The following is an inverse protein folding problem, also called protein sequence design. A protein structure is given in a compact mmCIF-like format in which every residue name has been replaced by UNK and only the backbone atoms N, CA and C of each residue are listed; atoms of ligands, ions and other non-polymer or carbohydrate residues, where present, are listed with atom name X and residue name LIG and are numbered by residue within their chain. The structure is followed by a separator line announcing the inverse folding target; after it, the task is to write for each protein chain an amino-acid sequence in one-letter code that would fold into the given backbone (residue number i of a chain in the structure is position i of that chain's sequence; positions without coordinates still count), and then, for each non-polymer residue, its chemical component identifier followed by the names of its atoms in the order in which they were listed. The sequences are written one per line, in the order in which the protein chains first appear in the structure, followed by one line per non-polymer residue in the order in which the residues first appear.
data_IF_906014636162
#
_entry.id   IF_906014636162
#
_cell.length_a   1.000
_cell.length_b   1.000
_cell.length_c   1.000
_cell.angle_alpha   90.00
_cell.angle_beta   90.00
_cell.angle_gamma   90.00
#
_symmetry.space_group_name_H-M   'P 1'
#
loop_
_entity.id
_entity.type
_entity.pdbx_description
1 polymer ?
#
# COMPACT_ATOMS: atom_id res chain seq x y z
N UNK A 1 -12.88 23.22 29.91
CA UNK A 1 -11.88 22.20 30.50
C UNK A 1 -11.89 21.21 28.87
N UNK A 2 -10.93 22.30 27.53
CA UNK A 2 -11.06 21.37 26.57
C UNK A 2 -10.59 19.86 26.57
N UNK A 3 -11.53 19.06 26.10
CA UNK A 3 -10.37 17.61 26.21
C UNK A 3 -9.29 17.76 24.68
N UNK A 4 -7.77 17.78 25.59
CA UNK A 4 -6.53 17.63 24.55
C UNK A 4 -6.94 16.36 23.43
N UNK A 5 -8.08 16.39 22.64
CA UNK A 5 -7.99 15.36 21.94
C UNK A 5 -6.42 15.19 20.95
N UNK A 6 -5.66 14.32 20.87
CA UNK A 6 -4.58 14.07 20.53
C UNK A 6 -4.37 14.80 18.97
N UNK A 7 -4.19 15.43 18.58
CA UNK A 7 -4.39 16.02 16.94
C UNK A 7 -3.09 15.64 16.74
N UNK A 8 -3.36 14.12 16.57
CA UNK A 8 -2.06 13.55 14.92
C UNK A 8 -2.07 14.51 14.33
N UNK A 9 -1.04 15.11 13.55
CA UNK A 9 -0.61 15.49 12.44
C UNK A 9 -1.05 15.04 11.67
N UNK A 10 -2.18 15.33 10.61
CA UNK A 10 -2.84 14.54 9.28
C UNK A 10 -1.11 14.21 8.13
N UNK A 11 -0.95 13.10 8.31
CA UNK A 11 -0.15 12.62 7.36
C UNK A 11 -0.32 13.17 5.85
N UNK A 12 0.59 13.96 5.16
CA UNK A 12 0.58 13.84 3.82
C UNK A 12 0.17 12.80 3.02
N UNK A 13 -0.22 12.93 1.86
CA UNK A 13 -0.03 11.82 0.89
C UNK A 13 1.43 11.68 0.42
N UNK A 14 2.20 11.91 0.40
CA UNK A 14 3.67 11.39 0.57
C UNK A 14 4.34 10.54 1.61
N UNK A 15 4.00 10.85 2.94
CA UNK A 15 4.22 10.00 4.00
C UNK A 15 3.28 8.48 4.08
N UNK A 16 2.16 9.02 3.88
CA UNK A 16 1.07 7.72 3.74
C UNK A 16 1.79 6.64 2.41
N UNK A 17 2.11 7.25 0.95
CA UNK A 17 1.78 6.24 0.24
C UNK A 17 3.60 5.80 0.69
N UNK A 18 4.15 6.18 0.59
CA UNK A 18 5.42 5.69 1.16
C UNK A 18 5.84 4.32 2.12
N UNK A 19 5.11 4.40 3.34
CA UNK A 19 4.53 3.96 4.38
C UNK A 19 3.57 2.52 4.03
N UNK A 20 2.40 2.89 3.43
CA UNK A 20 2.14 1.60 2.48
C UNK A 20 2.63 1.09 1.91
N UNK A 21 3.04 1.41 0.68
CA UNK A 21 4.22 0.43 0.12
C UNK A 21 5.35 -0.35 0.38
N UNK A 22 6.19 0.39 1.51
CA UNK A 22 7.12 0.06 1.95
C UNK A 22 6.58 -1.03 2.99
N UNK A 23 5.44 -1.01 3.80
CA UNK A 23 4.69 -2.10 4.71
C UNK A 23 4.01 -3.35 3.53
N UNK A 24 3.76 -2.74 2.32
CA UNK A 24 3.64 -3.97 1.46
C UNK A 24 4.94 -5.02 0.79
N UNK A 25 5.58 -3.83 0.53
CA UNK A 25 6.77 -4.76 0.12
C UNK A 25 7.74 -5.65 1.09
N UNK A 26 7.69 -4.98 2.49
CA UNK A 26 8.09 -5.63 3.15
C UNK A 26 7.37 -7.09 3.93
N UNK A 27 6.19 -6.70 4.09
CA UNK A 27 5.24 -8.19 4.26
C UNK A 27 5.29 -9.24 2.81
N UNK A 28 5.41 -8.83 1.53
CA UNK A 28 5.55 -9.64 0.34
C UNK A 28 7.28 -10.37 0.50
N UNK A 29 7.90 -9.26 0.55
CA UNK A 29 9.35 -10.19 0.96
C UNK A 29 9.59 -11.00 1.69
N UNK A 30 8.82 -10.99 2.48
CA UNK A 30 8.66 -11.51 3.99
C UNK A 30 8.63 -13.76 3.61
N UNK A 31 7.89 -13.34 2.55
CA UNK A 31 7.10 -14.79 1.75
C UNK A 31 7.48 -15.53 0.44
N UNK A 32 7.90 -14.66 -0.07
CA UNK A 32 8.20 -14.78 -1.55
C UNK A 32 10.12 -14.43 -2.32
N UNK A 33 10.64 -13.56 -1.16
CA UNK A 33 11.99 -12.64 -1.44
C UNK A 33 12.05 -11.84 -2.19
N UNK A 34 12.92 -10.86 -1.67
CA UNK A 34 13.06 -9.15 -2.01
C UNK A 34 12.86 -9.11 -3.83
N UNK A 35 13.62 -9.83 -4.58
CA UNK A 35 13.41 -9.58 -5.77
C UNK A 35 12.25 -9.85 -6.54
N UNK A 36 11.25 -10.70 -5.88
CA UNK A 36 9.78 -10.88 -6.58
C UNK A 36 9.15 -9.59 -5.89
N UNK A 37 9.07 -9.22 -4.17
CA UNK A 37 8.47 -8.29 -4.02
C UNK A 37 8.95 -6.92 -4.91
N UNK A 38 10.19 -6.37 -4.89
CA UNK A 38 10.27 -5.00 -5.32
C UNK A 38 9.91 -5.36 -7.41
N UNK A 39 10.02 -6.69 -7.94
CA UNK A 39 9.47 -6.55 -9.62
C UNK A 39 8.54 -6.56 -9.00
N UNK A 40 7.26 -7.14 -8.27
CA UNK A 40 5.73 -7.20 -8.60
C UNK A 40 5.11 -5.50 -8.09
N UNK A 41 5.47 -5.16 -7.18
CA UNK A 41 5.51 -4.00 -6.56
C UNK A 41 5.54 -2.64 -7.99
N UNK A 42 6.89 -2.86 -8.38
CA UNK A 42 7.15 -1.68 -9.24
C UNK A 42 6.50 -2.20 -10.42
N UNK A 43 6.30 -3.50 -11.23
CA UNK A 43 5.26 -3.58 -12.26
C UNK A 43 3.76 -3.33 -12.28
N UNK A 44 3.55 -3.10 -10.66
CA UNK A 44 2.02 -2.83 -10.40
C UNK A 44 1.94 -1.26 -10.30
N UNK A 45 2.97 -0.47 -10.01
CA UNK A 45 2.81 0.80 -10.37
C UNK A 45 2.72 1.40 -11.74
N UNK A 46 3.45 0.53 -12.30
CA UNK A 46 3.41 1.08 -13.66
C UNK A 46 2.58 0.62 -14.37
N UNK A 47 1.67 -0.31 -14.01
CA UNK A 47 0.72 -0.54 -14.58
C UNK A 47 -0.69 0.22 -14.32
N UNK A 48 -0.12 1.08 -13.27
CA UNK A 48 -1.75 1.71 -12.98
C UNK A 48 -1.49 3.41 -12.85
N UNK A 49 0.12 3.76 -13.34
CA UNK A 49 0.55 4.75 -13.73
C UNK A 49 -0.60 5.91 -14.84
N UNK A 50 -1.09 4.88 -16.12
CA UNK A 50 -1.90 5.32 -16.92
C UNK A 50 -3.03 5.74 -16.23
N UNK A 51 -3.68 5.22 -15.21
CA UNK A 51 -5.02 5.75 -14.96
C UNK A 51 -5.11 6.41 -13.11
N UNK A 52 -3.92 6.62 -12.66
CA UNK A 52 -2.91 7.35 -11.73
C UNK A 52 -1.69 8.08 -11.94
N UNK A 53 -2.04 9.15 -12.80
CA UNK A 53 -0.90 10.06 -13.50
C UNK A 53 0.26 10.50 -12.16
N UNK A 54 -0.16 10.49 -10.47
CA UNK A 54 0.22 10.72 -9.89
C UNK A 54 1.96 9.64 -9.58
N UNK A 55 1.35 8.26 -9.92
CA UNK A 55 2.32 7.14 -9.69
C UNK A 55 3.57 7.57 -10.14
N UNK A 56 3.66 8.21 -11.10
CA UNK A 56 5.02 8.78 -11.46
C UNK A 56 5.82 9.61 -10.52
N UNK A 57 5.28 9.92 -9.75
CA UNK A 57 6.24 10.66 -8.43
C UNK A 57 6.57 9.40 -7.46
N UNK A 58 6.40 8.15 -7.71
CA UNK A 58 6.97 7.22 -6.79
C UNK A 58 8.04 6.29 -7.84
N UNK A 59 9.19 6.29 -7.15
CA UNK A 59 9.84 5.04 -7.13
C UNK A 59 10.42 4.25 -6.10
N UNK A 60 10.80 3.34 -6.70
CA UNK A 60 10.65 1.79 -6.18
C UNK A 60 12.88 1.21 -6.52
N UNK A 61 13.05 1.16 -5.68
CA UNK A 61 14.29 1.07 -6.23
C UNK A 61 14.70 -0.35 -5.08
N UNK A 62 15.90 -0.96 -6.47
CA UNK A 62 16.14 -2.47 -5.66
C UNK A 62 17.21 -2.15 -4.95
N UNK A 63 17.42 -2.23 -3.51
CA UNK A 63 18.11 -1.95 -2.39
C UNK A 63 18.99 -3.20 -2.36
N UNK A 64 19.11 -4.52 -3.30
CA UNK A 64 19.70 -5.44 -2.96
C UNK A 64 21.29 -5.25 -2.32
N UNK A 65 21.73 -4.06 -3.62
CA UNK A 65 23.27 -4.11 -3.37
C UNK A 65 23.90 -2.46 -3.06
N UNK A 66 22.64 -1.46 -2.39
CA UNK A 66 22.49 -0.33 -1.56
C UNK A 66 22.43 -0.42 -0.32
N UNK A 67 22.93 -0.44 0.20
CA UNK A 67 23.47 -0.29 1.93
C UNK A 67 23.09 1.10 2.36
N UNK A 68 21.56 1.19 3.19
CA UNK A 68 20.98 2.35 3.23
C UNK A 68 20.40 3.46 3.02
N UNK A 69 19.94 2.87 1.28
CA UNK A 69 19.04 3.54 0.86
C UNK A 69 16.98 2.64 0.82
N UNK A 70 16.70 4.04 0.80
CA UNK A 70 15.49 3.74 1.04
C UNK A 70 14.77 3.52 0.01
N UNK A 71 14.07 1.73 -0.31
CA UNK A 71 13.49 0.95 -1.02
C UNK A 71 12.62 2.41 -1.79
N UNK A 72 11.48 3.08 -1.06
CA UNK A 72 10.51 3.42 -1.45
C UNK A 72 10.85 5.14 -1.42
N UNK A 73 11.32 5.65 -2.54
CA UNK A 73 11.00 7.16 -2.82
C UNK A 73 9.52 7.65 -3.10
N UNK A 74 9.15 9.03 -2.39
CA UNK A 74 8.38 9.61 -3.28
C UNK A 74 8.23 11.30 -2.65
N UNK A 75 7.69 11.32 -3.99
CA UNK A 75 8.19 12.94 -4.10
C UNK A 75 7.20 13.64 -3.71
N UNK A 76 7.68 15.14 -3.15
CA UNK A 76 6.40 15.32 -2.64
C UNK A 76 5.06 16.09 -3.47
N UNK A 77 5.04 16.17 -4.66
CA UNK A 77 4.41 16.53 -5.76
C UNK A 77 2.70 15.86 -5.57
N UNK A 78 2.92 14.47 -5.01
CA UNK A 78 1.94 13.56 -4.63
C UNK A 78 0.88 14.78 -3.70
N UNK A 79 1.47 15.09 -2.88
CA UNK A 79 0.53 16.39 -1.73
C UNK A 79 -0.14 17.11 -2.50
N UNK A 80 -0.33 17.54 -3.71
CA UNK A 80 -1.39 18.31 -4.29
C UNK A 80 -2.44 17.13 -4.66
N UNK A 81 -2.31 15.92 -4.54
CA UNK A 81 -3.49 15.01 -5.35
C UNK A 81 -4.48 14.82 -4.19
N UNK A 82 -5.86 14.84 -4.59
CA UNK A 82 -6.92 14.64 -3.56
C UNK A 82 -6.60 13.44 -2.70
N UNK A 83 -6.55 13.03 -1.43
CA UNK A 83 -6.89 12.09 -0.83
C UNK A 83 -7.43 10.97 -0.74
N UNK A 84 -8.68 11.02 -1.33
CA UNK A 84 -9.11 10.23 -1.63
C UNK A 84 -9.03 9.32 -3.06
N UNK A 85 -8.29 10.50 -4.06
CA UNK A 85 -8.15 9.92 -5.49
C UNK A 85 -6.37 8.58 -4.69
N UNK A 86 -5.75 9.07 -3.95
CA UNK A 86 -4.84 8.16 -3.64
C UNK A 86 -4.74 7.00 -2.85
N UNK A 87 -6.17 7.16 -1.93
CA UNK A 87 -7.17 5.96 -0.85
C UNK A 87 -7.33 4.81 -2.12
N UNK A 88 -8.14 5.75 -3.65
CA UNK A 88 -8.17 4.90 -4.55
C UNK A 88 -7.19 4.10 -5.25
N UNK A 89 -6.17 4.33 -5.32
CA UNK A 89 -5.18 3.80 -5.87
C UNK A 89 -4.50 2.95 -4.91
N UNK A 90 -4.12 3.15 -3.39
CA UNK A 90 -3.63 2.60 -3.07
C UNK A 90 -4.69 1.37 -2.38
N UNK A 91 -5.88 1.40 -2.65
CA UNK A 91 -6.99 0.16 -2.43
C UNK A 91 -6.51 -0.80 -4.05
N UNK A 92 -6.66 -0.10 -4.60
CA UNK A 92 -6.37 -0.80 -6.05
C UNK A 92 -4.53 -1.91 -6.20
N UNK A 93 -3.97 -1.34 -5.77
CA UNK A 93 -2.53 -1.79 -5.01
C UNK A 93 -2.63 -2.86 -4.11
N UNK A 94 -3.20 -2.63 -3.00
CA UNK A 94 -3.24 -3.69 -2.20
C UNK A 94 -4.16 -5.08 -2.55
N UNK A 95 -5.36 -4.90 -3.87
CA UNK A 95 -6.09 -5.87 -4.08
C UNK A 95 -5.39 -6.76 -4.99
N UNK A 96 -4.78 -5.33 -6.26
CA UNK A 96 -4.06 -6.45 -7.12
C UNK A 96 -2.84 -7.32 -6.80
N UNK A 97 -2.13 -6.71 -5.69
CA UNK A 97 -1.12 -7.53 -4.83
C UNK A 97 -1.71 -8.96 -4.50
N UNK A 98 -2.71 -8.66 -3.41
CA UNK A 98 -3.15 -9.55 -2.41
C UNK A 98 -3.35 -10.81 -3.56
N UNK A 99 -3.79 -10.34 -4.89
CA UNK A 99 -4.86 -11.40 -5.66
C UNK A 99 -3.75 -12.17 -6.32
N UNK A 100 -2.89 -11.35 -6.76
CA UNK A 100 -1.46 -12.16 -7.37
C UNK A 100 -0.66 -12.82 -6.15
N UNK A 101 -1.08 -13.21 -5.11
CA UNK A 101 -0.74 -14.10 -4.34
C UNK A 101 -1.72 -15.24 -4.46
N UNK A 102 -1.37 -16.23 -4.12
CA UNK A 102 -2.34 -17.66 -3.81
C UNK A 102 -3.51 -17.40 -2.44
N UNK A 103 -4.10 -17.95 -2.33
CA UNK A 103 -5.53 -17.49 -1.67
C UNK A 103 -4.84 -17.48 0.10
N UNK A 104 -4.20 -18.35 1.01
CA UNK A 104 -3.85 -17.96 2.06
C UNK A 104 -2.64 -17.02 1.67
N UNK A 105 -1.84 -17.09 0.96
CA UNK A 105 -1.09 -15.48 0.71
C UNK A 105 -1.80 -14.20 0.73
N UNK A 106 -2.43 -14.13 -0.10
CA UNK A 106 -3.29 -12.85 -0.43
C UNK A 106 -3.78 -12.11 1.19
N UNK A 107 -4.78 -13.24 1.82
CA UNK A 107 -5.24 -13.01 2.93
C UNK A 107 -3.98 -12.56 4.33
N UNK A 108 -2.95 -13.37 4.14
CA UNK A 108 -1.49 -12.91 5.29
C UNK A 108 -1.37 -11.67 4.86
N UNK A 109 -1.18 -11.25 3.50
CA UNK A 109 -0.30 -10.13 3.20
C UNK A 109 -1.04 -9.18 3.71
N UNK A 110 -2.57 -8.99 3.67
CA UNK A 110 -4.07 -7.95 4.15
C UNK A 110 -3.83 -7.92 4.94
N UNK A 111 -3.94 -9.06 6.59
CA UNK A 111 -3.66 -9.35 7.81
C UNK A 111 -2.06 -9.12 8.40
N UNK A 112 -1.04 -8.89 7.74
CA UNK A 112 0.09 -8.43 8.12
C UNK A 112 0.12 -6.67 7.55
N UNK A 113 -0.46 -6.14 6.60
CA UNK A 113 -0.33 -4.82 6.24
C UNK A 113 -1.57 -4.47 7.69
N UNK A 114 -2.65 -4.60 7.85
CA UNK A 114 -3.46 -4.21 8.85
C UNK A 114 -2.45 -4.31 10.39
N UNK A 115 -1.71 -5.25 10.88
CA UNK A 115 -1.14 -4.91 12.23
C UNK A 115 0.15 -4.51 11.69
N UNK A 116 1.11 -4.24 10.69
CA UNK A 116 2.13 -3.31 10.20
C UNK A 116 2.26 -1.89 10.23
N UNK A 117 1.19 -1.44 9.34
CA UNK A 117 0.82 0.15 9.17
C UNK A 117 0.87 0.78 10.52
N UNK A 118 0.45 -0.05 11.75
CA UNK A 118 1.04 0.88 13.04
C UNK A 118 -0.22 1.81 13.12
N UNK A 119 -0.69 2.04 14.30
CA UNK A 119 -1.93 3.18 15.06
C UNK A 119 -1.59 4.72 14.15
N UNK A 120 -0.41 5.24 14.14
CA UNK A 120 -0.58 6.21 13.69
C UNK A 120 -0.75 6.56 12.22
N UNK A 121 -0.65 5.85 11.30
CA UNK A 121 -1.33 4.94 10.02
C UNK A 121 -2.91 4.80 9.57
N UNK A 122 -3.60 4.20 10.74
CA UNK A 122 -4.50 3.53 10.60
C UNK A 122 -5.74 4.16 10.52
N UNK A 123 -5.77 5.77 11.17
CA UNK A 123 -6.61 6.60 10.83
C UNK A 123 -6.64 7.54 9.37
N UNK A 124 -5.36 7.48 9.16
CA UNK A 124 -5.29 8.10 8.21
C UNK A 124 -5.68 7.53 6.86
N UNK A 125 -4.80 6.32 6.79
CA UNK A 125 -5.17 5.35 6.03
C UNK A 125 -7.08 4.87 5.46
N UNK A 126 -7.68 4.84 6.61
CA UNK A 126 -9.51 5.11 6.71
C UNK A 126 -10.13 6.57 6.57
N UNK A 127 -9.42 6.81 6.30
CA UNK A 127 -9.92 8.78 6.24
C UNK A 127 -9.85 9.09 4.69
N UNK A 128 -8.92 8.18 4.25
CA UNK A 128 -8.50 8.26 2.48
C UNK A 128 -8.98 6.98 1.41
N UNK A 129 -10.21 6.36 2.68
CA UNK A 129 -10.92 5.46 1.63
C UNK A 129 -10.39 3.25 1.84
N UNK A 130 -9.10 3.66 2.44
CA UNK A 130 -8.50 2.11 2.81
C UNK A 130 -9.47 1.55 3.90
N UNK A 131 -10.15 0.47 3.84
CA UNK A 131 -10.50 -0.33 4.59
C UNK A 131 -10.18 -1.52 4.33
N UNK A 132 -9.72 -2.04 5.45
CA UNK A 132 -8.64 -3.35 5.32
C UNK A 132 -9.62 -4.92 5.63
N UNK A 133 -10.98 -4.23 5.99
CA UNK A 133 -12.11 -5.64 6.28
C UNK A 133 -12.92 -5.95 4.76
N UNK A 134 -12.90 -4.77 4.48
CA UNK A 134 -13.25 -4.28 2.85
C UNK A 134 -12.83 -5.43 1.96
N UNK A 135 -10.99 -5.46 2.13
CA UNK A 135 -10.20 -5.88 0.86
C UNK A 135 -10.35 -7.20 1.36
N UNK A 136 -10.37 -7.60 2.97
CA UNK A 136 -10.40 -8.89 2.94
C UNK A 136 -11.83 -9.87 2.34
N UNK A 137 -12.67 -9.18 2.46
CA UNK A 137 -14.43 -9.65 1.65
C UNK A 137 -13.77 -9.11 0.32
N UNK A 138 -13.22 -8.99 -0.22
CA UNK A 138 -13.01 -8.72 -1.54
C UNK A 138 -12.10 -9.63 -2.10
N UNK A 139 -11.24 -9.73 -1.56
CA UNK A 139 -10.07 -10.99 -1.35
C UNK A 139 -10.83 -12.13 -1.92
N UNK A 140 -11.58 -12.42 -0.62
CA UNK A 140 -12.41 -13.64 0.08
C UNK A 140 -13.31 -13.74 -1.76
N UNK A 141 -14.36 -12.99 -1.77
CA UNK A 141 -15.22 -12.73 -3.25
C UNK A 141 -14.86 -13.45 -4.32
N UNK A 142 -13.52 -12.58 -5.03
CA UNK A 142 -12.45 -12.69 -5.93
C UNK A 142 -12.31 -14.13 -6.57
N UNK A 143 -12.03 -15.07 -5.10
CA UNK A 143 -11.44 -15.78 -4.97
C UNK A 143 -12.84 -17.31 -5.75
N UNK A 144 -13.82 -16.80 -4.86
CA UNK A 144 -14.86 -17.51 -5.42
C UNK A 144 -15.49 -17.56 -6.10
N UNK A 145 -15.59 -16.67 -6.92
CA UNK A 145 -15.66 -16.08 -8.59
C UNK A 145 -14.78 -16.75 -9.58
N UNK A 146 -13.70 -17.51 -9.57
CA UNK A 146 -13.39 -18.08 -10.22
C UNK A 146 -12.91 -19.96 -9.80
N UNK A 147 -13.53 -19.96 -8.85
CA UNK A 147 -14.30 -21.49 -8.70
C UNK A 147 -15.41 -21.95 -9.17
N UNK A 148 -15.78 -21.59 -10.39
CA UNK A 148 -16.54 -22.32 -11.15
C UNK A 148 -16.34 -21.96 -12.70
#
# INVERSE_FOLDING_TARGET
MYSNDFITPRKNNSEVVKHVLDTLINTTRRKRGEGYAVSKMSSLLKELEAEYGFLQYVEIRDTRLLEGEERVNVMPDINAVLPTEVGKALHIIISKLSLSLEDKGGYFLIREFQKRVGNEYTSTIKAIGIDTELLLLEHKLAKYRFKF
#
